data_IF_089411721702
#
_entry.id   IF_089411721702
#
_cell.length_a   1.000
_cell.length_b   1.000
_cell.length_c   1.000
_cell.angle_alpha   90.00
_cell.angle_beta   90.00
_cell.angle_gamma   90.00
#
_symmetry.space_group_name_H-M   'P 1'
#
loop_
_entity.id
_entity.type
_entity.pdbx_description
1 polymer ?
#
# COMPACT_ATOMS: atom_id res chain seq x y z
N UNK A 1 -15.45 7.59 0.34
CA UNK A 1 -14.79 8.09 -0.84
C UNK A 1 -13.37 7.44 -0.52
N UNK A 2 -13.08 6.43 -1.33
CA UNK A 2 -11.59 6.10 -1.76
C UNK A 2 -11.05 7.15 -2.62
N UNK A 3 -9.32 7.43 -2.00
CA UNK A 3 -8.71 8.85 -2.86
C UNK A 3 -8.07 8.25 -3.87
N UNK A 4 -8.46 9.15 -5.54
CA UNK A 4 -7.83 8.91 -6.52
C UNK A 4 -6.61 9.28 -6.42
N UNK A 5 -5.82 8.39 -7.47
CA UNK A 5 -4.39 8.16 -7.53
C UNK A 5 -3.88 10.30 -7.97
N UNK A 6 -5.05 10.44 -8.78
CA UNK A 6 -4.77 11.98 -9.00
C UNK A 6 -4.80 12.86 -8.05
N UNK A 7 -5.75 12.61 -6.59
CA UNK A 7 -5.95 13.66 -5.84
C UNK A 7 -4.50 13.25 -5.02
N UNK A 8 -3.77 12.03 -5.05
CA UNK A 8 -2.53 11.74 -4.36
C UNK A 8 -1.36 12.72 -5.56
N UNK A 9 -1.34 12.42 -6.47
CA UNK A 9 -0.18 13.48 -7.02
C UNK A 9 0.06 14.79 -7.01
N UNK A 10 -1.77 15.17 -6.56
CA UNK A 10 -1.74 16.76 -6.23
C UNK A 10 -1.17 17.18 -5.14
N UNK A 11 -1.40 16.14 -4.02
CA UNK A 11 -1.18 15.86 -2.38
C UNK A 11 0.19 16.21 -2.32
N UNK A 12 0.98 15.31 -3.41
CA UNK A 12 2.15 14.99 -3.12
C UNK A 12 2.92 16.13 -4.32
N UNK A 13 2.85 16.83 -5.23
CA UNK A 13 3.20 18.10 -5.26
C UNK A 13 3.07 18.97 -4.66
N UNK A 14 1.90 19.23 -4.08
CA UNK A 14 1.45 20.22 -3.00
C UNK A 14 2.84 20.04 -1.57
N UNK A 15 3.10 19.06 -1.08
CA UNK A 15 3.90 18.50 -0.08
C UNK A 15 5.57 18.64 -0.53
N UNK A 16 5.71 18.41 -1.82
CA UNK A 16 7.07 18.36 -2.87
C UNK A 16 7.26 19.86 -2.85
N UNK A 17 6.52 20.55 -3.13
CA UNK A 17 6.71 22.42 -2.98
C UNK A 17 6.65 23.04 -1.59
N UNK A 18 6.68 22.29 -0.99
CA UNK A 18 6.71 22.72 0.70
C UNK A 18 8.17 21.93 1.44
N UNK A 19 8.47 20.89 1.07
CA UNK A 19 9.85 19.80 1.48
C UNK A 19 10.96 20.11 0.28
N UNK A 20 10.87 20.52 -0.77
CA UNK A 20 12.31 21.47 -1.48
C UNK A 20 12.83 22.57 -1.11
N UNK A 21 14.49 21.73 -0.72
CA UNK A 21 15.01 22.92 0.21
C UNK A 21 15.52 23.57 -0.78
N UNK A 22 16.04 24.65 -0.27
CA UNK A 22 16.83 25.89 -0.73
C UNK A 22 17.28 25.53 -2.22
N UNK A 23 17.59 24.45 -2.33
CA UNK A 23 18.21 24.26 -3.83
C UNK A 23 17.80 23.46 -4.72
N UNK A 24 16.18 23.23 -4.66
CA UNK A 24 15.44 22.67 -5.41
C UNK A 24 15.37 21.02 -4.98
N UNK A 25 15.51 20.32 -4.26
CA UNK A 25 15.89 18.66 -3.78
C UNK A 25 14.94 18.94 -3.24
N UNK A 26 13.96 17.74 -3.29
CA UNK A 26 13.22 16.35 -2.40
C UNK A 26 13.78 16.01 -1.56
N UNK A 27 13.66 15.69 -0.31
CA UNK A 27 14.45 14.92 0.53
C UNK A 27 12.92 13.99 1.01
N UNK A 28 13.29 12.79 0.99
CA UNK A 28 12.33 11.57 1.48
C UNK A 28 13.22 10.76 1.96
N UNK A 29 12.23 10.27 3.30
CA UNK A 29 12.73 9.36 4.09
C UNK A 29 11.78 8.29 3.76
N UNK A 30 12.46 6.87 3.81
CA UNK A 30 11.74 5.74 3.96
C UNK A 30 11.83 5.11 5.07
N UNK A 31 10.63 4.48 5.44
CA UNK A 31 10.74 3.80 6.78
C UNK A 31 9.98 2.28 6.53
N UNK A 32 10.48 1.12 7.26
CA UNK A 32 10.26 -0.16 6.73
C UNK A 32 10.03 -0.98 8.50
N UNK A 33 8.81 -1.56 8.62
CA UNK A 33 8.14 -2.20 9.33
C UNK A 33 7.74 -3.51 9.42
N UNK A 34 9.01 -4.52 8.83
CA UNK A 34 8.40 -5.93 8.43
C UNK A 34 8.13 -6.73 9.94
N UNK A 35 9.00 -6.31 10.65
CA UNK A 35 9.28 -7.35 11.49
C UNK A 35 8.82 -6.82 13.20
N UNK A 36 8.22 -5.85 13.76
CA UNK A 36 7.61 -5.41 14.85
C UNK A 36 6.85 -4.89 15.57
N UNK A 37 5.66 -5.14 15.19
CA UNK A 37 4.12 -4.68 15.87
C UNK A 37 4.19 -3.86 16.38
N UNK A 38 4.67 -3.81 17.69
CA UNK A 38 4.91 -2.50 18.84
C UNK A 38 5.50 -1.86 18.35
N UNK A 39 6.08 -1.37 18.37
CA UNK A 39 7.30 -0.03 18.00
C UNK A 39 7.10 0.86 17.37
N UNK A 40 6.65 0.04 15.85
CA UNK A 40 6.05 0.73 14.69
C UNK A 40 4.90 1.90 14.58
N UNK A 41 3.84 1.62 15.98
CA UNK A 41 3.05 2.57 15.75
C UNK A 41 3.23 3.85 16.76
N UNK A 42 4.06 3.83 17.36
CA UNK A 42 4.77 5.08 18.12
C UNK A 42 5.47 6.02 17.13
N UNK A 43 6.06 5.10 15.99
CA UNK A 43 6.87 6.17 15.03
C UNK A 43 5.94 6.70 13.95
N UNK A 44 4.21 6.10 13.71
CA UNK A 44 3.19 6.82 12.78
C UNK A 44 2.93 7.82 13.21
N UNK A 45 2.96 8.42 14.49
CA UNK A 45 1.91 9.56 15.12
C UNK A 45 2.74 10.59 14.69
N UNK A 46 3.78 10.96 14.47
CA UNK A 46 4.34 12.14 13.93
C UNK A 46 4.64 12.68 12.47
N UNK A 47 3.96 11.66 11.80
CA UNK A 47 4.02 12.41 10.12
C UNK A 47 2.39 13.02 9.69
N UNK A 48 2.99 14.22 10.05
CA UNK A 48 1.51 15.48 9.69
C UNK A 48 1.48 15.09 7.68
N UNK A 49 2.73 14.50 7.27
CA UNK A 49 2.72 14.39 5.53
C UNK A 49 3.15 13.18 5.22
N UNK A 50 2.77 12.28 5.34
CA UNK A 50 3.37 10.66 4.93
C UNK A 50 2.56 10.01 4.39
N UNK A 51 2.93 9.37 3.09
CA UNK A 51 2.05 8.13 2.25
C UNK A 51 2.50 6.79 2.76
N UNK A 52 1.30 6.05 3.06
CA UNK A 52 1.56 5.02 3.67
C UNK A 52 1.27 3.66 2.39
N UNK A 53 2.83 2.62 2.67
CA UNK A 53 2.65 1.45 1.41
C UNK A 53 2.09 0.53 2.30
N UNK A 54 1.00 -0.25 2.19
CA UNK A 54 0.77 -1.69 2.91
C UNK A 54 1.25 -2.85 1.74
N UNK A 55 2.33 -3.82 1.87
CA UNK A 55 2.75 -4.15 0.72
C UNK A 55 2.56 -5.98 1.45
N UNK A 56 1.79 -6.74 0.23
CA UNK A 56 1.12 -7.83 0.45
C UNK A 56 1.52 -8.91 -0.63
N UNK A 57 1.67 -9.99 -0.22
CA UNK A 57 1.57 -11.27 -1.39
C UNK A 57 0.53 -11.85 -1.42
N UNK A 58 0.30 -11.42 -2.93
CA UNK A 58 -0.56 -11.59 -3.66
C UNK A 58 -1.14 -13.25 -3.20
N UNK A 59 -0.28 -14.17 -3.50
CA UNK A 59 -0.39 -15.17 -4.14
C UNK A 59 -1.01 -15.76 -2.52
N UNK A 60 -0.64 -15.54 -1.55
CA UNK A 60 -1.27 -15.95 -0.38
C UNK A 60 -2.61 -15.48 0.00
N UNK A 61 -3.50 -14.47 -0.68
CA UNK A 61 -4.68 -14.18 -0.21
C UNK A 61 -5.56 -14.78 -1.71
N UNK A 62 -4.88 -15.98 -1.88
CA UNK A 62 -5.99 -16.70 -3.01
C UNK A 62 -6.47 -17.75 -1.64
N UNK A 63 -8.15 -17.86 -1.76
CA UNK A 63 -8.51 -18.28 -0.40
C UNK A 63 -8.32 -19.87 -0.41
N UNK A 64 -7.42 -20.83 -1.47
CA UNK A 64 -6.68 -22.16 -1.75
C UNK A 64 -5.44 -21.89 -0.67
N UNK A 65 -4.73 -20.43 -0.01
CA UNK A 65 -4.02 -20.74 0.07
C UNK A 65 -3.77 -20.94 1.97
N UNK A 66 -2.79 -21.82 2.23
CA UNK A 66 -2.61 -21.88 3.71
C UNK A 66 -2.51 -20.69 4.95
N UNK A 67 -1.80 -20.07 4.07
CA UNK A 67 -1.71 -18.29 4.67
C UNK A 67 -2.77 -17.56 4.87
N UNK A 68 -3.58 -17.67 3.93
CA UNK A 68 -4.85 -16.89 3.63
C UNK A 68 -5.51 -15.95 5.15
N UNK A 69 -5.71 -16.99 5.75
CA UNK A 69 -6.34 -16.35 7.17
C UNK A 69 -5.07 -15.32 7.90
N UNK A 70 -3.61 -15.31 7.92
CA UNK A 70 -2.58 -14.95 8.24
C UNK A 70 -2.83 -13.61 7.38
N UNK A 71 -2.61 -13.54 6.20
CA UNK A 71 -2.59 -12.64 5.28
C UNK A 71 -3.89 -12.14 5.24
N UNK A 72 -4.50 -11.98 5.60
CA UNK A 72 -6.16 -11.27 6.04
C UNK A 72 -6.38 -10.78 7.12
N UNK A 73 -5.16 -11.32 8.34
CA UNK A 73 -5.48 -10.59 9.69
C UNK A 73 -4.06 -9.46 9.48
N UNK A 74 -2.91 -9.67 8.51
CA UNK A 74 -2.30 -8.62 8.71
C UNK A 74 -2.60 -7.80 7.84
N UNK A 75 -3.04 -7.75 7.23
CA UNK A 75 -3.96 -6.37 6.06
C UNK A 75 -5.02 -5.51 7.16
N UNK A 76 -6.38 -6.31 7.76
CA UNK A 76 -7.17 -5.99 9.07
C UNK A 76 -5.93 -4.72 9.79
N UNK A 77 -5.30 -5.64 10.63
CA UNK A 77 -4.14 -4.86 11.00
C UNK A 77 -3.87 -4.07 10.93
N UNK A 78 -3.06 -3.60 9.69
CA UNK A 78 -2.66 -2.55 9.30
C UNK A 78 -3.20 -1.23 9.08
N UNK A 79 -4.44 -1.95 8.37
CA UNK A 79 -5.71 -0.87 7.79
C UNK A 79 -6.23 -0.36 9.22
N UNK A 80 -6.42 -0.96 10.17
CA UNK A 80 -7.41 -0.36 11.50
C UNK A 80 -6.35 0.28 12.04
N UNK A 81 -4.94 0.30 12.08
CA UNK A 81 -3.97 0.95 12.64
C UNK A 81 -3.78 2.05 12.06
N UNK A 82 -3.78 2.21 10.73
CA UNK A 82 -3.57 3.93 10.15
C UNK A 82 -4.86 4.68 9.91
N UNK A 83 -5.85 3.92 10.17
CA UNK A 83 -7.29 4.28 10.36
C UNK A 83 -7.37 4.93 11.60
N UNK A 84 -6.89 4.54 12.48
CA UNK A 84 -6.51 5.12 14.16
C UNK A 84 -5.98 5.86 14.20
N UNK A 85 -4.58 5.91 13.62
CA UNK A 85 -3.43 6.65 13.84
C UNK A 85 -2.96 7.85 12.89
N UNK A 86 -3.51 7.79 11.36
CA UNK A 86 -3.35 8.80 9.90
C UNK A 86 -4.43 8.74 9.47
N UNK A 87 -5.71 8.78 9.99
CA UNK A 87 -6.66 8.86 9.26
C UNK A 87 -7.04 9.86 8.15
N UNK A 88 -5.80 10.41 7.76
CA UNK A 88 -5.83 11.86 6.47
C UNK A 88 -4.90 11.61 5.56
N UNK A 89 -3.37 10.46 5.84
CA UNK A 89 -3.11 10.07 5.06
C UNK A 89 -3.08 9.28 4.38
N UNK A 90 -2.80 9.29 2.70
CA UNK A 90 -3.27 7.95 1.96
C UNK A 90 -2.35 7.03 2.12
N UNK A 91 -3.23 5.59 1.94
CA UNK A 91 -2.90 4.63 1.99
C UNK A 91 -2.79 3.44 0.40
N UNK A 92 -1.72 2.77 -0.13
CA UNK A 92 -1.47 2.05 -1.29
C UNK A 92 -1.25 0.77 -0.58
N UNK A 93 -2.26 0.33 -1.07
CA UNK A 93 -2.07 -1.24 -1.12
C UNK A 93 -0.93 -1.91 -2.42
N UNK A 94 0.18 -2.97 -1.82
CA UNK A 94 0.76 -3.09 -3.17
C UNK A 94 0.91 -4.38 -3.19
N UNK A 95 0.33 -4.84 -4.46
CA UNK A 95 -0.22 -6.51 -4.57
C UNK A 95 1.70 -7.17 -4.93
N UNK A 96 2.18 -7.59 -3.90
CA UNK A 96 3.48 -8.38 -4.82
C UNK A 96 3.29 -10.01 -5.47
N UNK A 97 4.63 -10.22 -6.50
CA UNK A 97 4.34 -11.48 -7.11
C UNK A 97 3.30 -11.34 -8.61
N UNK A 98 3.38 -10.09 -9.49
CA UNK A 98 2.37 -10.12 -9.94
C UNK A 98 3.33 -11.17 -11.34
N UNK A 99 4.24 -11.39 -11.76
CA UNK A 99 4.97 -12.36 -12.33
C UNK A 99 4.37 -13.56 -11.88
N UNK A 100 4.02 -14.43 -11.26
CA UNK A 100 3.42 -15.31 -10.41
C UNK A 100 1.91 -15.82 -10.92
N UNK A 101 1.41 -14.72 -11.47
CA UNK A 101 -0.40 -14.68 -12.24
C UNK A 101 0.14 -14.77 -13.66
N UNK A 102 -0.57 -15.88 -13.92
CA UNK A 102 -0.39 -15.90 -15.63
C UNK A 102 -1.88 -15.59 -15.95
N UNK A 103 -2.89 -14.85 -15.44
CA UNK A 103 -4.05 -14.14 -15.68
C UNK A 103 -4.62 -13.40 -15.32
N UNK A 104 -6.17 -13.05 -15.66
CA UNK A 104 -6.32 -11.48 -15.01
C UNK A 104 -7.04 -11.89 -13.84
N UNK A 105 -7.97 -13.15 -14.18
CA UNK A 105 -9.24 -13.61 -13.14
C UNK A 105 -8.58 -14.06 -12.21
N UNK A 106 -7.78 -14.81 -11.99
CA UNK A 106 -6.73 -14.94 -10.59
C UNK A 106 -6.44 -13.77 -9.86
N UNK A 107 -6.02 -12.48 -10.35
CA UNK A 107 -5.58 -11.01 -10.07
C UNK A 107 -7.09 -10.35 -9.58
N UNK A 108 -7.95 -10.84 -10.67
CA UNK A 108 -9.41 -10.17 -10.03
C UNK A 108 -10.10 -10.75 -8.81
N UNK A 109 -9.25 -12.46 -8.42
CA UNK A 109 -10.11 -12.94 -7.34
C UNK A 109 -9.29 -11.73 -5.97
N UNK A 110 -7.74 -12.34 -6.20
CA UNK A 110 -6.97 -11.28 -5.31
C UNK A 110 -8.18 -9.52 -5.12
N UNK A 111 -8.36 -9.11 -5.78
CA UNK A 111 -8.83 -7.64 -5.45
C UNK A 111 -10.23 -8.10 -4.98
N UNK A 112 -11.23 -9.15 -4.93
CA UNK A 112 -12.20 -9.39 -4.24
C UNK A 112 -12.19 -9.84 -2.78
N UNK A 113 -10.88 -10.76 -2.80
CA UNK A 113 -10.28 -10.86 -0.96
C UNK A 113 -10.07 -9.40 -0.61
N UNK A 114 -9.27 -8.37 -1.39
CA UNK A 114 -9.00 -7.21 -0.76
C UNK A 114 -10.18 -6.30 -0.72
N UNK A 115 -11.37 -6.02 -1.57
CA UNK A 115 -11.96 -5.84 -1.20
C UNK A 115 -12.88 -5.83 -0.02
N UNK A 116 -13.12 -7.23 0.10
CA UNK A 116 -13.77 -8.20 1.53
C UNK A 116 -12.90 -7.59 2.42
N UNK A 117 -12.11 -7.55 2.94
CA UNK A 117 -11.00 -6.99 3.91
C UNK A 117 -11.20 -5.42 3.97
N UNK A 118 -11.49 -4.61 2.86
CA UNK A 118 -11.77 -3.23 3.36
C UNK A 118 -12.41 -2.58 3.92
N UNK A 119 -13.60 -3.67 3.10
CA UNK A 119 -15.63 -3.53 3.11
C UNK A 119 -15.56 -3.47 5.29
N UNK A 120 -14.79 -4.16 5.75
CA UNK A 120 -14.51 -4.38 7.00
C UNK A 120 -14.04 -3.22 7.98
N UNK A 121 -13.65 -2.32 7.26
CA UNK A 121 -12.42 -1.53 8.33
C UNK A 121 -13.65 -0.30 7.48
N UNK A 122 -13.95 0.42 9.41
CA UNK A 122 -14.54 1.83 9.82
C UNK A 122 -13.97 2.78 9.08
N UNK A 123 -14.93 3.73 7.75
CA UNK A 123 -14.11 4.56 7.11
C UNK A 123 -12.83 4.24 6.23
N UNK A 124 -12.57 3.69 5.00
CA UNK A 124 -11.51 3.16 4.20
C UNK A 124 -10.55 4.55 3.43
N UNK A 125 -11.24 5.69 3.86
CA UNK A 125 -11.51 7.04 3.02
C UNK A 125 -9.75 7.17 2.44
N UNK A 126 -8.86 6.42 3.07
CA UNK A 126 -7.39 7.05 2.93
C UNK A 126 -7.16 6.22 2.04
N UNK A 127 -7.83 4.81 1.60
CA UNK A 127 -6.85 4.02 0.98
C UNK A 127 -7.06 4.52 -0.43
N UNK A 128 -5.93 4.00 -1.40
CA UNK A 128 -5.85 4.64 -2.90
C UNK A 128 -6.27 3.93 -3.89
N UNK A 129 -7.25 4.21 -4.39
CA UNK A 129 -7.94 3.67 -5.86
C UNK A 129 -6.84 3.37 -6.84
N UNK A 130 -6.45 2.17 -7.63
CA UNK A 130 -5.83 2.13 -8.82
C UNK A 130 -6.82 2.37 -9.98
N UNK A 131 -6.44 3.27 -10.47
CA UNK A 131 -7.33 3.51 -11.69
C UNK A 131 -7.11 2.98 -12.85
N UNK A 132 -5.74 2.65 -13.56
CA UNK A 132 -5.40 1.92 -13.97
C UNK A 132 -5.30 0.47 -14.64
N UNK A 133 -5.25 -0.17 -13.25
CA UNK A 133 -6.28 -1.60 -12.96
C UNK A 133 -7.25 -1.88 -13.06
N UNK A 134 -7.90 -1.11 -12.53
CA UNK A 134 -9.52 -1.17 -12.13
C UNK A 134 -8.96 -1.88 -10.30
N UNK A 135 -7.96 -1.87 -9.86
CA UNK A 135 -8.21 -2.47 -8.63
C UNK A 135 -8.14 -1.95 -7.62
N UNK A 136 -7.89 -2.36 -6.09
CA UNK A 136 -7.73 -1.72 -4.86
C UNK A 136 -6.71 -1.29 -4.67
N UNK A 137 -5.82 -2.48 -5.37
CA UNK A 137 -4.57 -2.45 -4.99
C UNK A 137 -3.66 -2.07 -6.15
N UNK A 138 -1.95 -1.95 -5.90
CA UNK A 138 -1.21 -1.80 -7.43
C UNK A 138 -0.54 -3.30 -7.07
N UNK A 139 -0.61 -4.19 -8.03
CA UNK A 139 0.11 -5.53 -8.79
C UNK A 139 1.57 -4.86 -9.15
N UNK A 140 2.38 -5.40 -8.57
CA UNK A 140 3.75 -5.55 -9.02
C UNK A 140 4.36 -6.07 -9.15
N UNK A 141 5.04 -6.41 -10.19
CA UNK A 141 5.93 -7.08 -10.42
C UNK A 141 7.59 -7.05 -10.38
N UNK A 142 7.83 -7.71 -9.02
CA UNK A 142 8.79 -7.14 -8.30
C UNK A 142 9.93 -8.77 -7.91
N UNK A 143 9.73 -9.63 -9.78
CA UNK A 143 10.84 -10.10 -9.95
C UNK A 143 11.96 -9.35 -10.75
N UNK A 144 12.89 -9.59 -10.20
CA UNK A 144 14.15 -8.41 -10.40
C UNK A 144 14.67 -8.87 -12.09
N UNK A 145 15.04 -7.86 -12.80
CA UNK A 145 15.88 -7.99 -13.72
C UNK A 145 17.51 -7.80 -12.85
N UNK A 146 17.60 -8.72 -11.95
CA UNK A 146 18.84 -8.82 -11.53
C UNK A 146 19.96 -8.31 -12.32
N UNK A 147 19.91 -9.03 -13.29
CA UNK A 147 21.09 -8.83 -14.75
C UNK A 147 21.23 -7.02 -14.93
N UNK A 148 20.50 -6.45 -14.77
CA UNK A 148 20.30 -5.06 -15.43
C UNK A 148 21.65 -4.53 -14.75
N UNK A 149 21.68 -4.30 -13.29
CA UNK A 149 22.61 -4.16 -12.25
C UNK A 149 24.14 -3.74 -11.95
N UNK A 150 24.45 -4.76 -13.24
CA UNK A 150 26.28 -5.59 -13.14
C UNK A 150 26.52 -4.34 -14.26
N UNK A 151 26.43 -3.19 -14.22
CA UNK A 151 27.55 -2.53 -15.28
C UNK A 151 28.22 -1.52 -14.42
#
# INVERSE_FOLDING_TARGET
>A
EILSEDDIIKKFNALKDRQINANGNLSCTIFDYGEKFSCSLQKLKSAVSGIYLIVFDMRQLVITSPEYVSTVSYLEYWLNSLNFHAPTAPVLLIGTFLDTFGNSDDIKAVDNSVRQIVNRIEHPKQIVYNKESELLFFPTDNYGDYEAQRI
#
